data_IF_727828300273
#
_entry.id   IF_727828300273
#
_cell.length_a   1.000
_cell.length_b   1.000
_cell.length_c   1.000
_cell.angle_alpha   90.00
_cell.angle_beta   90.00
_cell.angle_gamma   90.00
#
_symmetry.space_group_name_H-M   'P 1'
#
loop_
_entity.id
_entity.type
_entity.pdbx_description
1 polymer ?
#
# COMPACT_ATOMS: atom_id res chain seq x y z
N UNK A 1 -9.99 17.91 3.61
CA UNK A 1 -9.24 17.29 4.19
C UNK A 1 -7.84 17.89 3.69
N UNK A 2 -6.57 18.40 4.63
CA UNK A 2 -5.33 18.89 4.14
C UNK A 2 -4.48 18.08 4.66
N UNK A 3 -3.06 18.18 3.39
CA UNK A 3 -2.38 17.75 3.91
C UNK A 3 -1.02 18.38 3.73
N UNK A 4 -0.32 18.57 4.52
CA UNK A 4 0.65 19.65 5.28
C UNK A 4 1.97 18.51 4.84
N UNK A 5 3.23 18.89 3.92
CA UNK A 5 4.20 18.93 3.65
C UNK A 5 5.31 19.83 4.52
N UNK A 6 5.96 19.04 5.19
CA UNK A 6 7.28 20.07 5.65
C UNK A 6 8.70 19.33 5.76
N UNK A 7 9.42 20.95 4.79
CA UNK A 7 11.14 20.22 4.51
C UNK A 7 11.89 21.45 5.33
N UNK A 8 12.67 20.95 6.23
CA UNK A 8 13.52 22.01 6.74
C UNK A 8 14.89 21.58 5.85
N UNK A 9 15.72 22.49 4.76
CA UNK A 9 16.78 21.87 3.73
C UNK A 9 17.94 21.64 4.49
N UNK A 10 18.03 22.10 5.81
CA UNK A 10 19.52 21.88 6.64
C UNK A 10 19.27 20.76 7.89
N UNK A 11 18.19 20.42 7.85
CA UNK A 11 17.61 19.43 8.98
C UNK A 11 18.08 17.85 8.70
N UNK A 12 18.34 16.81 9.68
CA UNK A 12 18.21 15.41 9.73
C UNK A 12 16.35 15.33 9.17
N UNK A 13 16.33 14.65 8.24
CA UNK A 13 14.75 14.28 8.30
C UNK A 13 13.89 13.29 9.32
N UNK A 14 14.95 11.97 10.06
CA UNK A 14 14.26 11.35 10.95
C UNK A 14 14.33 12.44 12.60
N UNK A 15 15.05 13.36 12.66
CA UNK A 15 14.81 14.40 13.80
C UNK A 15 13.80 15.51 13.43
N UNK A 16 13.76 15.70 12.26
CA UNK A 16 12.17 16.54 11.39
C UNK A 16 10.92 15.52 12.06
N UNK A 17 11.34 14.41 11.57
CA UNK A 17 9.90 13.07 12.13
C UNK A 17 9.56 13.45 13.38
N UNK A 18 10.77 13.26 14.40
CA UNK A 18 10.45 13.01 16.07
C UNK A 18 10.04 14.27 16.39
N UNK A 19 10.04 15.38 15.63
CA UNK A 19 9.56 16.44 16.40
C UNK A 19 8.75 17.06 16.20
N UNK A 20 8.01 16.28 15.10
CA UNK A 20 6.53 16.73 14.04
C UNK A 20 5.79 15.54 14.85
N UNK A 21 6.15 14.72 15.04
CA UNK A 21 5.66 12.99 15.73
C UNK A 21 5.03 13.75 17.23
N UNK A 22 6.01 14.59 17.64
CA UNK A 22 5.63 15.20 19.37
C UNK A 22 5.01 16.05 18.89
N UNK A 23 4.86 17.08 18.24
CA UNK A 23 4.26 18.57 17.95
C UNK A 23 2.65 17.73 17.88
N UNK A 24 2.54 17.06 16.93
CA UNK A 24 1.01 16.25 16.36
C UNK A 24 0.95 15.24 17.46
N UNK A 25 1.13 14.58 18.58
CA UNK A 25 0.83 13.83 19.25
C UNK A 25 -0.67 13.46 19.70
N UNK A 26 -1.25 12.90 18.70
CA UNK A 26 -3.05 12.24 19.09
C UNK A 26 -3.81 13.24 18.46
N UNK A 27 -3.21 14.20 17.21
CA UNK A 27 -4.23 14.91 16.48
C UNK A 27 -4.09 14.59 15.04
N UNK A 28 -2.57 14.37 14.83
CA UNK A 28 -2.22 13.96 13.17
C UNK A 28 -1.81 13.10 13.16
N UNK A 29 -1.84 11.96 11.83
CA UNK A 29 -0.73 11.17 11.60
C UNK A 29 0.04 11.78 10.66
N UNK A 30 1.51 11.55 10.83
CA UNK A 30 3.11 11.81 10.64
C UNK A 30 3.43 10.61 10.05
N UNK A 31 3.92 10.82 9.15
CA UNK A 31 5.20 9.80 8.30
C UNK A 31 6.26 10.71 7.37
N UNK A 32 6.66 10.21 6.10
CA UNK A 32 7.35 10.49 5.53
C UNK A 32 6.99 10.37 4.16
N UNK A 33 7.40 10.99 3.02
CA UNK A 33 6.75 11.28 1.74
C UNK A 33 8.41 11.14 1.20
N UNK A 34 8.71 10.41 0.02
CA UNK A 34 9.82 10.71 -0.38
C UNK A 34 11.17 10.25 0.64
N UNK A 35 12.41 10.71 -0.19
CA UNK A 35 13.63 10.72 1.00
C UNK A 35 13.83 12.36 1.88
N UNK A 36 12.39 13.32 1.58
CA UNK A 36 12.83 14.65 1.47
C UNK A 36 11.86 15.62 2.40
N UNK A 37 10.37 14.79 2.47
CA UNK A 37 9.23 15.28 3.28
C UNK A 37 8.56 14.61 4.37
N UNK A 38 8.38 15.63 5.81
CA UNK A 38 7.68 15.30 6.56
C UNK A 38 5.88 15.52 6.33
N UNK A 39 5.50 14.43 5.80
CA UNK A 39 3.92 14.65 5.90
C UNK A 39 3.00 14.58 6.98
N UNK A 40 1.86 15.11 7.12
CA UNK A 40 1.54 15.37 8.18
C UNK A 40 -0.41 15.37 7.92
N UNK A 41 -0.90 14.43 8.03
CA UNK A 41 -2.62 14.14 7.80
C UNK A 41 -3.49 14.13 9.35
N UNK A 42 -4.91 14.25 8.79
CA UNK A 42 -5.41 14.23 10.31
C UNK A 42 -5.51 12.69 10.75
N UNK A 43 -5.62 13.27 11.37
CA UNK A 43 -5.60 11.52 13.17
C UNK A 43 -6.37 10.42 12.12
N UNK A 44 -5.90 9.34 12.28
CA UNK A 44 -6.76 8.03 11.51
C UNK A 44 -6.94 8.02 9.99
N UNK A 45 -6.12 8.84 9.32
CA UNK A 45 -5.48 8.65 8.03
C UNK A 45 -5.11 7.83 7.70
N UNK A 46 -5.67 6.46 6.64
CA UNK A 46 -4.74 5.33 6.10
C UNK A 46 -4.27 4.75 5.22
N UNK A 47 -3.91 4.68 4.06
CA UNK A 47 -4.61 3.85 2.84
C UNK A 47 -5.44 2.53 3.48
N UNK A 48 -5.12 1.66 3.93
CA UNK A 48 -6.41 0.71 4.79
C UNK A 48 -7.64 0.94 5.06
N UNK A 49 -7.43 2.36 5.65
CA UNK A 49 -8.65 3.36 5.94
C UNK A 49 -9.60 3.62 4.50
N UNK A 50 -9.31 4.31 3.83
CA UNK A 50 -9.62 4.73 2.27
C UNK A 50 -10.41 3.00 1.73
N UNK A 51 -9.21 2.17 1.44
CA UNK A 51 -9.25 0.86 1.39
C UNK A 51 -10.34 0.07 1.40
N UNK A 52 -10.91 0.45 3.05
CA UNK A 52 -11.80 -0.48 3.20
C UNK A 52 -13.62 0.46 3.07
N UNK A 53 -13.15 1.55 3.12
CA UNK A 53 -14.52 2.62 2.54
C UNK A 53 -14.54 2.07 0.86
N UNK A 54 -13.99 2.33 0.27
CA UNK A 54 -14.06 1.73 -0.76
C UNK A 54 -14.45 0.11 -1.39
N UNK A 55 -14.15 -0.52 -1.20
CA UNK A 55 -14.39 -1.89 -0.92
C UNK A 55 -15.77 -2.02 -0.63
N UNK A 56 -15.72 -1.71 0.85
CA UNK A 56 -17.46 -1.48 0.99
C UNK A 56 -18.07 -0.54 0.30
N UNK A 57 -18.06 0.13 -0.39
CA UNK A 57 -19.00 0.95 -1.31
C UNK A 57 -19.23 0.50 -2.66
N UNK A 58 -17.98 -0.69 -3.25
CA UNK A 58 -18.13 -1.49 -4.18
C UNK A 58 -19.07 -2.68 -3.72
N UNK A 59 -19.00 -3.41 -2.49
CA UNK A 59 -19.49 -4.66 -2.04
C UNK A 59 -18.59 -5.50 -2.22
N UNK A 60 -17.56 -5.42 -2.45
CA UNK A 60 -16.09 -6.28 -2.59
C UNK A 60 -15.49 -6.16 -1.11
N UNK A 61 -15.35 -7.75 -1.10
CA UNK A 61 -14.87 -8.44 0.32
C UNK A 61 -13.15 -8.41 0.39
N UNK A 62 -12.49 -7.96 1.58
CA UNK A 62 -11.31 -7.60 1.51
C UNK A 62 -10.68 -8.94 1.08
N UNK A 63 -11.06 -9.89 0.81
CA UNK A 63 -10.01 -11.65 0.68
C UNK A 63 -10.45 -11.42 -1.14
N UNK A 64 -10.86 -10.67 -1.66
CA UNK A 64 -11.41 -10.98 -3.48
C UNK A 64 -10.41 -9.39 -3.71
N UNK A 65 -10.00 -8.66 -3.01
CA UNK A 65 -8.80 -7.54 -3.07
C UNK A 65 -7.10 -7.89 -3.32
N UNK A 66 -6.63 -7.15 -4.28
CA UNK A 66 -4.94 -7.46 -4.66
C UNK A 66 -4.81 -5.50 -4.37
N UNK A 67 -3.78 -5.57 -3.07
CA UNK A 67 -2.92 -4.26 -2.71
C UNK A 67 -1.41 -4.97 -3.46
N UNK A 68 -0.83 -3.35 -4.35
CA UNK A 68 0.84 -3.07 -4.64
C UNK A 68 1.14 -2.26 -3.73
N UNK A 69 2.32 -1.99 -3.21
CA UNK A 69 3.06 -1.48 -2.41
C UNK A 69 4.49 -1.32 -2.92
N UNK A 70 5.19 -0.23 -2.49
CA UNK A 70 6.57 -0.10 -2.41
C UNK A 70 6.69 0.78 -0.86
N UNK A 71 6.08 1.43 -0.39
CA UNK A 71 6.39 2.99 0.18
C UNK A 71 5.93 2.38 1.92
N UNK A 72 6.68 2.99 2.97
CA UNK A 72 6.21 2.55 4.88
C UNK A 72 4.74 2.92 4.72
N UNK A 73 4.07 4.21 3.95
CA UNK A 73 2.66 4.02 4.37
C UNK A 73 1.64 3.15 3.32
N UNK A 74 2.28 2.28 2.54
CA UNK A 74 1.29 1.07 1.84
C UNK A 74 1.41 -0.12 2.88
N UNK A 75 2.41 -0.23 4.01
CA UNK A 75 2.08 -1.38 5.08
C UNK A 75 0.41 -2.40 5.38
N UNK A 76 0.49 -0.85 6.21
CA UNK A 76 -1.42 -1.21 6.48
C UNK A 76 -2.36 -1.67 5.40
N UNK A 77 -2.27 -1.15 4.07
CA UNK A 77 -2.79 -1.83 2.70
C UNK A 77 -2.49 -3.07 2.60
N UNK A 78 -1.29 -3.24 2.18
CA UNK A 78 -0.46 -4.21 1.96
C UNK A 78 -1.12 -5.41 2.87
N UNK A 79 -0.98 -5.44 4.41
CA UNK A 79 -1.49 -6.49 5.40
C UNK A 79 -2.95 -6.53 5.54
N UNK A 80 -4.21 -5.56 4.67
CA UNK A 80 -4.91 -5.78 5.00
C UNK A 80 -5.93 -6.41 3.76
N UNK A 81 -5.30 -6.63 2.81
CA UNK A 81 -5.86 -7.30 1.29
C UNK A 81 -5.81 -8.37 1.46
N UNK A 82 -6.38 -9.28 0.41
CA UNK A 82 -6.64 -10.34 0.68
C UNK A 82 -5.18 -11.35 -0.24
N UNK A 83 -4.65 -10.67 -0.51
CA UNK A 83 -3.22 -10.49 -1.47
C UNK A 83 -2.87 -9.63 -1.55
N UNK A 84 -1.84 -8.80 -0.29
CA UNK A 84 -0.64 -7.85 -0.39
C UNK A 84 0.81 -8.29 -1.11
N UNK A 85 1.12 -7.34 -2.16
CA UNK A 85 2.55 -7.46 -3.01
C UNK A 85 3.26 -6.27 -2.95
N UNK A 86 4.58 -6.50 -2.54
CA UNK A 86 5.56 -5.47 -2.38
C UNK A 86 6.47 -5.81 -3.94
N UNK A 87 6.84 -4.80 -3.97
CA UNK A 87 8.11 -5.11 -5.44
C UNK A 87 9.32 -5.10 -4.31
N UNK A 88 10.44 -5.80 -5.35
CA UNK A 88 11.45 -5.94 -4.50
C UNK A 88 12.10 -4.88 -4.14
N UNK A 89 12.34 -3.90 -4.21
CA UNK A 89 12.72 -2.66 -4.21
C UNK A 89 11.88 -1.46 -3.11
N UNK A 90 11.06 -2.29 -2.25
CA UNK A 90 10.11 -1.91 -1.86
C UNK A 90 10.54 -1.32 -0.24
N UNK A 91 9.87 -0.27 0.34
CA UNK A 91 10.58 -0.46 1.95
C UNK A 91 10.79 -1.44 3.04
N UNK A 92 11.15 -1.39 3.89
CA UNK A 92 11.66 -2.88 4.75
C UNK A 92 10.03 -3.12 4.84
N UNK A 93 9.20 -2.06 5.93
CA UNK A 93 8.09 -2.83 6.41
C UNK A 93 7.05 -2.65 5.61
N UNK A 94 7.13 -2.14 3.82
CA UNK A 94 5.99 -2.95 2.84
C UNK A 94 6.45 -4.30 2.86
N UNK A 95 7.55 -4.65 2.50
CA UNK A 95 8.09 -6.07 2.06
C UNK A 95 7.75 -7.31 3.23
N UNK A 96 7.79 -6.73 4.70
CA UNK A 96 7.87 -7.26 5.81
C UNK A 96 5.92 -7.54 6.17
N UNK A 97 5.17 -6.63 5.57
CA UNK A 97 3.88 -6.57 5.40
C UNK A 97 3.37 -7.11 4.39
N UNK A 98 3.81 -7.52 2.92
CA UNK A 98 3.20 -8.38 2.41
C UNK A 98 3.19 -9.66 1.85
N UNK A 99 2.17 -10.78 1.42
CA UNK A 99 2.16 -11.77 1.47
C UNK A 99 2.87 -12.45 0.42
N UNK A 100 3.60 -11.51 -0.70
CA UNK A 100 3.82 -12.07 -1.82
C UNK A 100 5.29 -10.87 -2.36
N UNK A 101 6.31 -11.09 -2.22
CA UNK A 101 7.24 -9.96 -3.05
C UNK A 101 7.56 -9.97 -4.64
N UNK A 102 6.94 -9.25 -5.96
CA UNK A 102 7.55 -9.24 -7.18
C UNK A 102 8.77 -8.22 -7.32
N UNK A 103 8.83 -8.75 -8.49
CA UNK A 103 10.41 -8.28 -9.35
C UNK A 103 10.06 -6.41 -9.12
N UNK A 104 11.23 -5.80 -9.20
CA UNK A 104 11.03 -4.57 -8.87
C UNK A 104 10.10 -3.55 -9.58
N UNK A 105 10.03 -2.42 -9.06
CA UNK A 105 9.32 -1.13 -10.24
C UNK A 105 9.99 -1.32 -11.66
N UNK A 106 11.35 -1.00 -11.49
CA UNK A 106 12.28 -1.07 -12.90
C UNK A 106 12.31 -2.10 -13.96
N UNK A 107 11.41 -3.15 -12.89
CA UNK A 107 11.41 -4.78 -13.98
C UNK A 107 9.71 -5.54 -14.12
N UNK A 108 8.94 -4.47 -14.20
CA UNK A 108 7.59 -4.82 -14.35
C UNK A 108 7.06 -5.71 -13.32
N UNK A 109 7.16 -5.39 -11.88
CA UNK A 109 6.93 -6.26 -10.71
C UNK A 109 5.53 -6.26 -10.75
N UNK A 110 4.52 -4.92 -10.58
CA UNK A 110 3.51 -5.25 -10.46
C UNK A 110 2.59 -6.29 -11.91
N UNK A 111 3.01 -5.42 -13.43
CA UNK A 111 2.62 -6.05 -14.49
C UNK A 111 2.71 -7.91 -14.09
N UNK A 112 3.56 -8.73 -14.19
CA UNK A 112 4.02 -9.96 -14.02
C UNK A 112 2.84 -11.06 -13.23
N UNK A 113 2.40 -10.01 -11.86
CA UNK A 113 1.35 -10.65 -10.86
C UNK A 113 0.48 -10.38 -11.68
N UNK A 114 -0.15 -9.41 -12.49
CA UNK A 114 -1.88 -9.01 -12.85
C UNK A 114 -1.42 -9.61 -14.15
N UNK A 115 -0.44 -10.19 -15.12
CA UNK A 115 -0.27 -11.70 -15.87
C UNK A 115 -0.50 -13.01 -15.35
N UNK A 116 0.21 -12.99 -14.20
CA UNK A 116 -0.47 -14.53 -13.42
C UNK A 116 -1.93 -14.39 -12.99
N UNK A 117 -2.54 -13.65 -12.23
CA UNK A 117 -3.86 -13.32 -11.82
C UNK A 117 -5.15 -14.16 -13.32
N UNK A 118 -4.29 -12.77 -14.16
CA UNK A 118 -5.16 -13.10 -15.46
C UNK A 118 -5.31 -14.35 -16.25
N UNK A 119 -4.09 -14.94 -16.12
CA UNK A 119 -4.17 -16.29 -16.82
C UNK A 119 -4.88 -17.62 -15.98
N UNK A 120 -4.45 -17.33 -14.72
CA UNK A 120 -5.45 -18.01 -13.38
C UNK A 120 -6.99 -17.88 -14.20
N UNK A 121 -7.06 -16.63 -14.19
CA UNK A 121 -8.76 -16.65 -14.23
C UNK A 121 -9.54 -17.18 -15.39
N UNK A 122 -8.84 -16.90 -16.21
CA UNK A 122 -9.34 -17.44 -17.90
C UNK A 122 -9.31 -19.02 -17.89
N UNK A 123 -8.25 -19.37 -16.99
CA UNK A 123 -8.16 -21.02 -17.24
C UNK A 123 -8.99 -21.55 -16.22
N UNK A 124 -9.65 -20.89 -14.91
CA UNK A 124 -10.84 -21.51 -14.36
C UNK A 124 -11.82 -21.56 -15.10
N UNK A 125 -12.34 -20.09 -15.45
CA UNK A 125 -13.29 -20.18 -16.51
C UNK A 125 -13.64 -21.25 -17.69
N UNK A 126 -12.73 -21.33 -18.06
CA UNK A 126 -12.41 -22.46 -19.04
C UNK A 126 -12.57 -23.89 -18.38
N UNK A 127 -12.16 -24.17 -17.44
CA UNK A 127 -12.66 -25.39 -16.96
C UNK A 127 -14.00 -25.70 -16.36
N UNK A 128 -14.60 -24.53 -15.93
CA UNK A 128 -15.94 -24.54 -15.46
C UNK A 128 -17.05 -24.90 -16.46
N UNK A 129 -16.87 -24.13 -17.27
CA UNK A 129 -17.56 -24.17 -19.00
C UNK A 129 -17.70 -26.04 -19.22
N UNK A 130 -16.21 -26.24 -18.94
CA UNK A 130 -15.99 -28.07 -19.73
C UNK A 130 -17.02 -28.85 -18.78
N UNK A 131 -17.27 -28.58 -17.55
CA UNK A 131 -17.79 -29.44 -16.56
C UNK A 131 -19.02 -29.63 -16.37
N UNK A 132 -19.93 -28.78 -17.01
CA UNK A 132 -21.04 -28.49 -17.79
C UNK A 132 -22.02 -28.98 -18.90
N UNK A 133 -20.95 -30.08 -19.68
CA UNK A 133 -21.41 -30.97 -20.72
C UNK A 133 -21.43 -32.16 -20.28
#
# INVERSE_FOLDING_TARGET
MTKLLARLPDADLAAMLEVAREICAGEAEVTLTGDSFVEVMAAGVAKEVALTEVAESLGVDRSAVVAFGDQLTDAGMLAWAGLGVAVANAHESALAAADEVTASNDEDGVARVLERLTRARVGARRAESQVSD
#
